data_IF_951279954423
#
_entry.id   IF_951279954423
#
_cell.length_a   1.000
_cell.length_b   1.000
_cell.length_c   1.000
_cell.angle_alpha   90.00
_cell.angle_beta   90.00
_cell.angle_gamma   90.00
#
_symmetry.space_group_name_H-M   'P 1'
#
loop_
_entity.id
_entity.type
_entity.pdbx_description
1 polymer ?
#
# COMPACT_ATOMS: atom_id res chain seq x y z
N UNK A 1 -20.97 22.11 -9.45
CA UNK A 1 -20.75 20.87 -8.33
C UNK A 1 -19.80 20.16 -9.24
N UNK A 2 -18.42 19.95 -8.69
CA UNK A 2 -16.93 19.08 -9.38
C UNK A 2 -17.94 17.11 -9.30
N UNK A 3 -17.85 16.66 -10.53
CA UNK A 3 -17.80 15.63 -10.84
C UNK A 3 -17.00 14.51 -9.94
N UNK A 4 -17.36 14.27 -8.69
CA UNK A 4 -16.95 13.30 -8.09
C UNK A 4 -17.00 11.85 -8.52
N UNK A 5 -17.11 11.33 -9.92
CA UNK A 5 -16.56 10.14 -10.05
C UNK A 5 -15.58 9.55 -9.24
N UNK A 6 -15.87 8.48 -8.13
CA UNK A 6 -15.56 8.26 -6.57
C UNK A 6 -14.21 7.50 -6.98
N UNK A 7 -13.61 7.27 -5.77
CA UNK A 7 -12.62 6.65 -5.48
C UNK A 7 -12.62 4.95 -5.27
N UNK A 8 -11.49 4.29 -6.10
CA UNK A 8 -11.94 2.57 -6.47
C UNK A 8 -11.30 2.01 -4.86
N UNK A 9 -12.21 1.17 -4.53
CA UNK A 9 -11.62 0.05 -3.59
C UNK A 9 -10.71 -1.33 -4.38
N UNK A 10 -11.08 -1.78 -5.60
CA UNK A 10 -10.43 -2.57 -6.56
C UNK A 10 -8.85 -2.03 -6.27
N UNK A 11 -8.09 -3.09 -6.13
CA UNK A 11 -6.65 -3.17 -6.81
C UNK A 11 -6.63 -2.72 -8.15
N UNK A 12 -5.29 -1.56 -8.03
CA UNK A 12 -4.54 -1.47 -9.07
C UNK A 12 -3.12 -1.85 -9.25
N UNK A 13 -3.18 -3.09 -10.12
CA UNK A 13 -1.98 -4.07 -10.46
C UNK A 13 -0.74 -3.02 -10.92
N UNK A 14 -1.13 -2.05 -11.72
CA UNK A 14 0.27 -1.24 -12.18
C UNK A 14 0.96 -0.25 -11.13
N UNK A 15 0.29 0.15 -9.96
CA UNK A 15 0.26 0.57 -8.94
C UNK A 15 1.32 -0.28 -7.92
N UNK A 16 0.31 -1.39 -7.32
CA UNK A 16 0.51 -2.60 -7.20
C UNK A 16 1.95 -3.08 -7.04
N UNK A 17 2.35 -3.33 -8.04
CA UNK A 17 3.40 -4.62 -8.39
C UNK A 17 4.74 -3.68 -8.29
N UNK A 18 4.41 -2.15 -7.94
CA UNK A 18 5.94 -1.47 -7.44
C UNK A 18 6.01 -2.08 -5.62
N UNK A 19 5.28 -2.46 -5.34
CA UNK A 19 5.34 -2.95 -3.83
C UNK A 19 4.97 -4.57 -3.53
N UNK A 20 5.31 -5.23 -4.70
CA UNK A 20 5.10 -6.73 -4.92
C UNK A 20 6.33 -7.41 -4.89
N UNK A 21 6.67 -8.24 -4.22
CA UNK A 21 8.22 -9.13 -4.24
C UNK A 21 8.12 -9.55 -5.14
N UNK A 22 9.14 -10.18 -6.28
CA UNK A 22 9.47 -10.68 -7.36
C UNK A 22 8.44 -10.24 -8.90
N UNK A 23 8.41 -9.04 -8.59
CA UNK A 23 7.61 -8.56 -9.57
C UNK A 23 8.85 -7.74 -10.43
N UNK A 24 8.75 -7.56 -11.31
CA UNK A 24 9.53 -6.57 -12.86
C UNK A 24 9.54 -5.27 -12.35
N UNK A 25 8.45 -4.65 -11.91
CA UNK A 25 8.21 -3.57 -11.72
C UNK A 25 9.10 -3.32 -10.38
N UNK A 26 8.49 -3.79 -9.28
CA UNK A 26 9.16 -3.65 -7.82
C UNK A 26 10.81 -3.74 -8.30
N UNK A 27 11.77 -4.57 -8.82
CA UNK A 27 13.01 -4.54 -9.21
C UNK A 27 13.48 -3.13 -10.19
N UNK A 28 12.67 -3.06 -10.58
CA UNK A 28 12.89 -1.28 -11.50
C UNK A 28 12.88 -0.40 -10.67
N UNK A 29 11.33 -0.19 -9.60
CA UNK A 29 11.49 0.58 -8.43
C UNK A 29 12.49 1.13 -7.56
N UNK A 30 13.09 -0.44 -6.67
CA UNK A 30 14.37 -0.88 -6.04
C UNK A 30 15.14 -0.24 -6.54
N UNK A 31 15.67 -0.57 -7.75
CA UNK A 31 16.72 -0.40 -8.54
C UNK A 31 16.61 1.62 -8.81
N UNK A 32 15.82 2.11 -9.04
CA UNK A 32 15.52 3.47 -9.46
C UNK A 32 15.71 4.34 -7.95
N UNK A 33 15.67 3.64 -6.86
CA UNK A 33 15.41 3.82 -5.15
C UNK A 33 16.73 3.94 -5.00
N UNK A 34 17.88 3.12 -5.07
CA UNK A 34 19.16 2.93 -5.03
C UNK A 34 19.94 3.69 -6.05
N UNK A 35 19.53 4.23 -6.96
CA UNK A 35 20.03 5.02 -7.24
C UNK A 35 20.23 6.38 -7.07
N UNK A 36 19.32 6.89 -6.52
CA UNK A 36 18.68 8.02 -5.69
C UNK A 36 19.26 8.10 -4.23
N UNK A 37 19.77 7.13 -4.12
CA UNK A 37 20.20 6.89 -2.51
C UNK A 37 18.87 7.03 -1.33
N UNK A 38 18.05 6.27 -2.24
CA UNK A 38 16.68 6.23 -1.46
C UNK A 38 16.52 4.59 -0.64
N UNK A 39 16.24 4.51 0.40
CA UNK A 39 15.67 3.43 1.01
C UNK A 39 15.00 2.10 0.00
N UNK A 40 15.33 1.31 -0.21
CA UNK A 40 14.72 0.01 -0.59
C UNK A 40 13.38 -0.18 -0.09
N UNK A 41 12.26 -0.31 -0.96
CA UNK A 41 10.81 0.00 -0.96
C UNK A 41 10.58 -1.27 0.22
N UNK A 42 9.70 -0.86 0.72
CA UNK A 42 8.31 -1.70 1.68
C UNK A 42 7.65 -2.81 0.83
N UNK A 43 7.74 -4.06 0.90
CA UNK A 43 6.88 -4.87 -0.31
C UNK A 43 6.13 -6.04 0.23
N UNK A 44 4.76 -5.74 -0.27
CA UNK A 44 3.66 -7.53 -0.10
C UNK A 44 4.37 -8.05 -1.18
N UNK A 45 4.44 -9.71 -0.15
CA UNK A 45 4.30 -11.01 -0.70
C UNK A 45 2.68 -11.70 -1.07
N UNK A 46 1.95 -11.06 -1.01
CA UNK A 46 0.82 -11.88 -1.39
C UNK A 46 0.28 -11.67 -2.73
N UNK A 47 0.00 -12.89 -3.52
CA UNK A 47 -0.45 -12.24 -4.81
C UNK A 47 -1.30 -10.70 -5.27
N UNK A 48 -2.09 -10.02 -6.16
CA UNK A 48 -3.11 -9.05 -6.23
C UNK A 48 -4.42 -9.53 -5.77
N UNK A 49 -4.33 -11.22 -6.30
CA UNK A 49 -5.91 -11.34 -6.23
C UNK A 49 -6.28 -11.76 -4.62
N UNK A 50 -5.49 -12.12 -3.65
CA UNK A 50 -5.39 -12.40 -2.41
C UNK A 50 -5.75 -11.24 -1.48
N UNK A 51 -4.11 -10.19 -1.98
CA UNK A 51 -4.28 -8.52 -1.09
C UNK A 51 -5.80 -8.13 -1.72
N UNK A 52 -6.09 -8.03 -3.18
CA UNK A 52 -6.90 -7.30 -3.17
C UNK A 52 -8.68 -8.21 -2.29
N UNK A 53 -8.87 -9.19 -2.23
CA UNK A 53 -9.84 -9.85 -1.09
C UNK A 53 -9.23 -9.70 0.05
N UNK A 54 -8.50 -8.90 0.73
CA UNK A 54 -8.06 -8.47 1.70
C UNK A 54 -8.73 -6.72 2.01
N UNK A 55 -8.11 -6.43 1.12
CA UNK A 55 -8.98 -5.11 0.83
C UNK A 55 -10.43 -4.68 0.59
N UNK A 56 -10.92 -5.64 0.18
CA UNK A 56 -12.27 -5.50 -0.06
C UNK A 56 -12.89 -5.69 0.92
N UNK A 57 -12.36 -6.76 1.93
CA UNK A 57 -12.79 -7.17 3.44
C UNK A 57 -12.59 -6.39 4.99
N UNK A 58 -11.44 -5.54 4.17
CA UNK A 58 -11.24 -4.58 5.76
C UNK A 58 -11.06 -3.17 5.00
N UNK A 59 -12.09 -2.64 4.17
CA UNK A 59 -11.70 -1.35 3.89
C UNK A 59 -12.88 -0.30 5.04
N UNK A 60 -12.27 0.61 5.52
CA UNK A 60 -13.30 0.61 6.49
C UNK A 60 -13.32 0.29 7.86
N UNK A 61 -12.60 -0.92 8.48
CA UNK A 61 -12.09 -0.96 9.41
C UNK A 61 -10.81 -0.40 10.40
N UNK A 62 -10.23 0.31 9.63
CA UNK A 62 -8.92 0.86 9.71
C UNK A 62 -8.84 2.13 10.16
N UNK A 63 -7.58 2.84 10.23
CA UNK A 63 -7.82 4.09 10.99
C UNK A 63 -7.37 5.31 9.93
N UNK A 64 -8.33 6.22 9.78
CA UNK A 64 -8.18 7.04 8.80
C UNK A 64 -6.95 8.07 8.95
N UNK A 65 -6.44 8.30 7.51
CA UNK A 65 -5.10 9.04 7.91
C UNK A 65 -5.80 10.39 7.07
N UNK A 66 -6.23 11.89 7.97
CA UNK A 66 -6.09 13.12 7.67
C UNK A 66 -4.95 13.91 7.73
N UNK A 67 -5.45 15.49 6.95
CA UNK A 67 -4.23 16.39 7.08
C UNK A 67 -4.49 17.02 8.39
N UNK A 68 -3.90 17.95 8.75
CA UNK A 68 -4.16 18.62 10.43
C UNK A 68 -5.23 19.32 10.25
N UNK A 69 -5.72 20.10 9.41
CA UNK A 69 -7.14 20.38 9.17
C UNK A 69 -8.28 19.49 9.21
N UNK A 70 -7.82 17.87 9.32
CA UNK A 70 -9.00 16.66 9.46
C UNK A 70 -9.55 16.77 8.10
N UNK A 71 -9.12 17.27 6.72
CA UNK A 71 -9.31 16.80 5.49
C UNK A 71 -8.88 15.24 5.35
N UNK A 72 -9.88 14.12 4.51
CA UNK A 72 -9.02 12.77 4.81
C UNK A 72 -8.19 12.90 2.96
N UNK A 73 -7.38 11.94 3.66
CA UNK A 73 -6.46 12.30 2.77
C UNK A 73 -6.44 10.84 1.51
N UNK A 74 -7.64 10.53 1.33
CA UNK A 74 -7.64 8.89 0.72
C UNK A 74 -6.61 7.78 0.92
N UNK A 75 -6.79 7.75 2.29
CA UNK A 75 -5.65 6.71 2.89
C UNK A 75 -6.44 6.06 4.49
N UNK A 76 -5.89 5.05 4.86
CA UNK A 76 -6.38 4.32 5.92
C UNK A 76 -5.43 3.77 6.22
N UNK A 77 -5.25 3.33 7.49
CA UNK A 77 -3.85 2.19 8.19
C UNK A 77 -5.04 0.71 8.50
N UNK A 78 -4.61 0.13 7.94
CA UNK A 78 -5.69 -1.42 8.17
C UNK A 78 -4.50 -2.64 8.64
N UNK A 79 -5.36 -3.24 9.76
CA UNK A 79 -4.65 -4.69 9.97
C UNK A 79 -5.41 -5.42 9.15
N UNK A 80 -4.56 -6.12 8.53
CA UNK A 80 -5.15 -6.83 7.37
C UNK A 80 -5.27 -8.05 8.19
N UNK A 81 -5.04 -8.58 9.38
CA UNK A 81 -4.88 -9.58 10.02
C UNK A 81 -4.41 -11.30 9.89
N UNK A 82 -3.35 -10.89 8.75
CA UNK A 82 -2.16 -11.88 8.09
C UNK A 82 -1.14 -11.01 7.81
N UNK A 83 -0.06 -11.78 7.75
CA UNK A 83 1.09 -11.28 7.27
C UNK A 83 0.80 -10.60 5.35
N UNK A 84 1.17 -9.55 5.41
CA UNK A 84 1.12 -9.28 3.90
C UNK A 84 2.25 -8.81 3.18
N UNK A 85 3.38 -8.97 3.75
CA UNK A 85 4.92 -8.74 3.53
C UNK A 85 5.78 -7.96 4.46
N UNK A 86 6.92 -7.47 4.11
CA UNK A 86 7.77 -6.62 4.78
C UNK A 86 7.99 -5.49 4.90
N UNK A 87 8.00 -4.43 6.11
CA UNK A 87 8.24 -2.66 6.21
C UNK A 87 9.70 -3.14 5.89
N UNK A 88 10.72 -1.80 5.17
CA UNK A 88 11.87 -1.53 5.13
C UNK A 88 11.76 -0.60 6.42
N UNK A 89 12.58 -0.96 7.70
CA UNK A 89 12.94 0.12 8.83
C UNK A 89 14.43 0.02 8.60
N UNK A 90 14.71 1.19 8.67
CA UNK A 90 16.84 1.42 8.15
C UNK A 90 17.35 0.42 7.50
N UNK A 91 16.73 -0.70 6.91
CA UNK A 91 17.45 -1.55 5.85
C UNK A 91 17.20 -2.64 6.84
N UNK A 92 16.54 -3.06 7.95
CA UNK A 92 15.79 -4.46 8.31
C UNK A 92 14.35 -4.26 7.73
N UNK A 93 14.61 -5.16 6.88
CA UNK A 93 12.70 -5.81 6.80
C UNK A 93 12.14 -6.68 7.71
N UNK A 94 10.94 -5.55 8.31
CA UNK A 94 10.05 -6.50 9.42
C UNK A 94 9.06 -7.39 8.87
N UNK A 95 8.48 -8.44 8.92
CA UNK A 95 7.13 -8.65 8.59
C UNK A 95 6.14 -8.38 9.16
N UNK A 96 5.19 -8.20 8.48
CA UNK A 96 3.98 -7.36 8.88
C UNK A 96 2.78 -7.17 8.23
N UNK A 97 1.84 -7.05 9.05
CA UNK A 97 -0.34 -7.48 8.87
C UNK A 97 -0.53 -6.29 8.77
N UNK A 98 0.20 -5.18 8.58
CA UNK A 98 -0.20 -3.51 8.95
C UNK A 98 0.21 -2.96 7.52
N UNK A 99 -0.95 -2.26 6.65
CA UNK A 99 -0.53 -1.96 5.38
C UNK A 99 -1.24 -0.23 5.20
N UNK A 100 -0.61 0.78 5.28
CA UNK A 100 -1.17 1.96 4.39
C UNK A 100 -2.10 1.56 2.84
N UNK A 101 -3.09 1.77 3.11
CA UNK A 101 -4.41 1.41 1.76
C UNK A 101 -4.42 3.10 1.24
N UNK A 102 -4.01 3.18 -0.05
CA UNK A 102 -3.58 4.23 -0.77
C UNK A 102 -5.23 4.39 -1.84
N UNK A 103 -6.07 5.05 -1.80
CA UNK A 103 -7.48 4.97 -2.78
C UNK A 103 -7.14 6.35 -3.64
N UNK A 104 -7.27 5.76 -4.89
CA UNK A 104 -7.44 6.62 -5.71
C UNK A 104 -8.74 6.33 -6.78
N UNK A 105 -9.00 7.03 -7.99
CA UNK A 105 -9.41 7.24 -9.06
C UNK A 105 -9.55 6.34 -10.00
N UNK A 106 -7.80 5.67 -10.07
CA UNK A 106 -7.86 4.19 -10.72
C UNK A 106 -7.47 3.48 -10.12
N UNK A 107 -8.09 3.32 -8.81
CA UNK A 107 -7.74 2.10 -7.91
C UNK A 107 -6.62 2.02 -6.98
N UNK A 108 -6.46 0.94 -5.69
CA UNK A 108 -5.99 0.87 -4.59
C UNK A 108 -4.48 0.23 -5.37
N UNK A 109 -3.95 0.71 -3.71
CA UNK A 109 -2.63 -0.26 -3.71
C UNK A 109 -2.20 0.02 -1.92
N UNK A 110 -1.75 -0.75 -1.40
CA UNK A 110 -0.89 -1.08 -0.26
C UNK A 110 0.69 -0.82 -0.28
N UNK A 111 0.77 -0.18 0.93
CA UNK A 111 2.11 -0.16 1.36
C UNK A 111 2.11 -0.46 2.33
N UNK A 112 3.13 -1.95 2.91
CA UNK A 112 3.12 -2.19 3.88
C UNK A 112 4.08 -1.09 5.38
N UNK A 113 3.12 -1.17 6.48
CA UNK A 113 3.69 -0.52 7.46
C UNK A 113 3.91 -1.23 8.81
N UNK A 114 4.77 -0.67 9.76
CA UNK A 114 4.60 -0.72 11.00
C UNK A 114 3.64 -0.39 11.70
N UNK A 115 3.14 -1.41 12.20
CA UNK A 115 2.36 -2.00 13.23
C UNK A 115 1.94 -0.36 13.78
N UNK A 116 0.78 0.26 14.15
CA UNK A 116 0.18 1.37 14.37
C UNK A 116 0.13 1.80 15.37
#
# INVERSE_FOLDING_TARGET
MKNNKGIKVELNPNKQNRHQLGHKLYEDYKKKNLQKGLPIPSYTELDNNELNSFIQQKTGSGRLIASDTGEWRNKEVIDFGKDIGKVNINGKFITTKWGIVHYSKTGTHVIPKKED
#
